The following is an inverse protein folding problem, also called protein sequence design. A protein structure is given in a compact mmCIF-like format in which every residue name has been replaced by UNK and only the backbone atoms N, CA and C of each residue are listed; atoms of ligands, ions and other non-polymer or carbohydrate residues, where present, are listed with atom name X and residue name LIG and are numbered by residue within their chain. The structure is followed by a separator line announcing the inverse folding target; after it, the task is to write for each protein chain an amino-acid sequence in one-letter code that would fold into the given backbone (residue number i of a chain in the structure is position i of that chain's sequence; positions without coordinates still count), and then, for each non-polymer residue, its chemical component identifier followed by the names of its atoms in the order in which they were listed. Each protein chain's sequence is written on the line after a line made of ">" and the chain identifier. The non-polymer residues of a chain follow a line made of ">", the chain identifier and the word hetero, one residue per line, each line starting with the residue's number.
data_IF_850558502412
#
_entry.id   IF_850558502412
#
_cell.length_a   1.000
_cell.length_b   1.000
_cell.length_c   1.000
_cell.angle_alpha   90.00
_cell.angle_beta   90.00
_cell.angle_gamma   90.00
#
_symmetry.space_group_name_H-M   'P 1'
#
loop_
_entity.id
_entity.type
_entity.pdbx_description
1 polymer ?
#
# COMPACT_ATOMS: atom_id res chain seq x y z
N UNK A 1 -18.54 11.54 -1.08
CA UNK A 1 -17.79 11.43 -0.17
C UNK A 1 -16.11 11.86 -0.34
N UNK A 2 -15.66 12.08 0.38
CA UNK A 2 -13.90 12.32 0.51
C UNK A 2 -13.49 11.53 0.87
N UNK A 3 -12.41 10.85 -0.06
CA UNK A 3 -11.61 9.40 0.57
C UNK A 3 -10.76 9.60 1.52
N UNK A 4 -10.45 8.68 2.14
CA UNK A 4 -9.17 8.90 3.04
C UNK A 4 -8.17 8.71 2.83
N UNK A 5 -6.99 8.99 2.71
CA UNK A 5 -5.71 8.83 2.81
C UNK A 5 -4.67 8.28 3.87
N UNK A 6 -3.67 7.43 3.35
CA UNK A 6 -2.20 7.08 4.54
C UNK A 6 -1.28 8.01 3.77
N UNK A 7 -1.15 9.15 4.79
CA UNK A 7 0.32 9.61 4.88
C UNK A 7 1.53 9.30 5.38
N UNK A 8 2.64 9.62 4.80
CA UNK A 8 4.20 9.36 6.00
C UNK A 8 4.82 10.75 5.20
N UNK A 9 5.30 11.54 6.11
CA UNK A 9 6.07 12.63 6.01
C UNK A 9 5.57 13.67 4.66
N UNK A 10 4.30 13.62 4.75
CA UNK A 10 3.42 14.79 3.56
C UNK A 10 3.45 14.20 2.66
N UNK A 11 3.65 12.71 2.16
CA UNK A 11 3.84 11.72 0.93
C UNK A 11 2.74 10.89 0.71
N UNK A 12 1.50 10.29 -0.21
CA UNK A 12 0.79 9.23 -0.02
C UNK A 12 1.26 7.75 -0.26
N UNK A 13 0.71 7.20 -0.22
CA UNK A 13 0.60 5.34 0.60
C UNK A 13 -0.08 5.39 -1.02
N UNK A 14 1.15 4.51 -2.01
CA UNK A 14 0.91 3.51 -3.25
C UNK A 14 1.84 2.05 -2.94
N UNK A 15 0.57 1.20 -3.69
CA UNK A 15 0.99 0.22 -3.75
C UNK A 15 1.26 -0.57 -4.70
N UNK A 16 2.23 -0.86 -4.76
CA UNK A 16 3.05 -1.01 -6.24
C UNK A 16 2.67 -2.90 -5.55
N UNK A 17 2.54 -3.76 -7.12
CA UNK A 17 2.98 -5.18 -7.18
C UNK A 17 3.85 -5.25 -8.49
N UNK A 18 5.07 -6.17 -7.61
CA UNK A 18 6.04 -6.65 -8.69
C UNK A 18 5.87 -8.17 -8.51
N UNK A 19 5.71 -8.61 -9.91
CA UNK A 19 5.84 -9.91 -10.05
C UNK A 19 7.08 -9.91 -10.79
N UNK A 20 7.89 -11.19 -9.27
CA UNK A 20 9.18 -11.48 -9.66
C UNK A 20 8.64 -12.77 -11.25
N UNK A 21 8.45 -12.59 -12.13
CA UNK A 21 8.95 -13.77 -13.09
C UNK A 21 10.48 -14.25 -13.20
N UNK A 22 10.14 -14.85 -12.07
CA UNK A 22 11.29 -16.26 -11.98
C UNK A 22 11.56 -17.28 -12.74
N UNK A 23 12.26 -17.29 -13.79
CA UNK A 23 12.39 -18.52 -14.94
C UNK A 23 13.67 -18.92 -14.18
N UNK A 24 12.92 -19.83 -13.27
CA UNK A 24 14.11 -20.96 -12.74
C UNK A 24 13.19 -22.49 -12.32
N UNK A 25 13.46 -23.24 -13.11
CA UNK A 25 13.26 -24.51 -13.09
C UNK A 25 13.30 -25.00 -12.08
N UNK A 26 12.03 -25.65 -11.75
CA UNK A 26 12.16 -26.39 -10.33
C UNK A 26 10.43 -27.01 -9.78
N UNK A 27 9.95 -27.44 -9.50
CA UNK A 27 8.79 -27.65 -8.63
C UNK A 27 8.46 -26.94 -7.51
N UNK A 28 6.93 -26.53 -7.12
CA UNK A 28 6.65 -25.49 -6.09
C UNK A 28 6.73 -24.50 -5.80
N UNK A 29 6.47 -23.74 -7.12
CA UNK A 29 6.17 -22.65 -7.62
C UNK A 29 5.01 -21.39 -6.78
N UNK A 30 4.92 -21.40 -5.27
CA UNK A 30 3.90 -20.61 -4.81
C UNK A 30 4.13 -18.96 -5.01
N UNK A 31 3.69 -18.78 -6.49
CA UNK A 31 4.01 -17.39 -7.08
C UNK A 31 4.02 -16.52 -5.76
N UNK A 32 5.32 -15.46 -5.34
CA UNK A 32 5.08 -14.86 -4.22
C UNK A 32 5.03 -13.08 -4.98
N UNK A 33 3.66 -12.90 -4.95
CA UNK A 33 3.33 -11.54 -5.22
C UNK A 33 4.02 -10.32 -4.14
N UNK A 34 4.83 -10.17 -4.36
CA UNK A 34 5.47 -9.01 -3.89
C UNK A 34 4.96 -7.75 -3.65
N UNK A 35 4.02 -7.54 -2.45
CA UNK A 35 3.45 -6.07 -2.52
C UNK A 35 4.64 -4.43 -1.65
N UNK A 36 5.04 -3.91 -2.51
CA UNK A 36 5.77 -2.66 -1.87
C UNK A 36 5.11 -1.87 -1.56
N UNK A 37 5.46 -1.10 -0.64
CA UNK A 37 4.46 -0.16 0.04
C UNK A 37 5.23 1.15 -0.12
N UNK A 38 4.74 2.05 -1.20
CA UNK A 38 5.76 3.13 -1.64
C UNK A 38 5.21 4.64 -1.30
N UNK A 39 5.97 5.42 -0.89
CA UNK A 39 5.25 7.22 -0.77
C UNK A 39 5.46 7.54 -1.43
N UNK A 40 4.62 8.47 -2.39
CA UNK A 40 4.92 9.46 -3.62
C UNK A 40 4.25 11.04 -2.91
N UNK A 41 4.61 11.76 -3.71
CA UNK A 41 3.94 13.16 -3.12
C UNK A 41 2.46 13.14 -4.03
N UNK A 42 2.45 12.29 -5.37
CA UNK A 42 1.00 12.33 -6.03
C UNK A 42 -0.22 11.73 -5.47
N UNK A 43 -1.20 11.86 -5.40
CA UNK A 43 -2.57 11.94 -5.42
C UNK A 43 -3.24 10.93 -5.87
N UNK A 44 -2.32 11.07 -7.33
CA UNK A 44 -3.08 10.17 -8.65
C UNK A 44 -2.62 8.55 -7.91
N UNK A 45 -3.27 7.67 -8.12
CA UNK A 45 -2.74 6.41 -7.98
C UNK A 45 -2.49 5.83 -6.21
N UNK A 46 -2.43 6.80 -5.75
CA UNK A 46 -2.72 6.18 -3.93
C UNK A 46 -3.55 5.85 -3.90
N UNK A 47 -3.23 5.02 -2.49
CA UNK A 47 -4.36 4.10 -2.05
C UNK A 47 -5.25 4.78 -1.51
N UNK A 48 -6.51 4.75 -1.61
CA UNK A 48 -8.13 5.46 -1.21
C UNK A 48 -8.78 4.79 -0.16
N UNK A 49 -9.46 4.97 0.47
CA UNK A 49 -10.32 4.06 1.70
C UNK A 49 -11.44 5.05 2.02
N UNK A 50 -12.68 4.19 2.22
CA UNK A 50 -13.69 4.80 2.26
C UNK A 50 -14.16 5.25 3.91
N UNK A 51 -13.72 5.38 4.61
CA UNK A 51 -13.36 5.68 5.72
C UNK A 51 -12.23 5.53 6.87
N UNK A 52 -12.26 5.97 7.71
CA UNK A 52 -11.18 6.41 8.53
C UNK A 52 -10.56 4.70 9.22
N UNK A 53 -11.11 3.93 9.47
CA UNK A 53 -11.47 2.60 10.71
C UNK A 53 -11.14 1.64 9.66
N UNK A 54 -11.05 1.91 8.02
CA UNK A 54 -10.60 1.16 7.11
C UNK A 54 -9.17 1.49 6.98
N UNK A 55 -9.34 2.63 7.19
CA UNK A 55 -7.28 3.06 6.93
C UNK A 55 -6.56 2.65 7.82
N UNK A 56 -7.26 2.77 9.20
CA UNK A 56 -6.27 1.89 10.36
C UNK A 56 -6.13 0.95 10.43
N UNK A 57 -7.25 -0.04 9.85
CA UNK A 57 -7.26 -1.60 9.99
C UNK A 57 -5.93 -2.17 8.91
N UNK A 58 -5.55 -1.15 7.87
CA UNK A 58 -4.91 -1.28 6.74
C UNK A 58 -3.71 -1.28 7.54
N UNK A 59 -3.44 0.11 8.13
CA UNK A 59 -2.10 0.02 8.52
C UNK A 59 -1.79 -0.88 9.51
N UNK A 60 -2.64 -1.09 10.10
CA UNK A 60 -1.95 -2.45 11.64
C UNK A 60 -1.86 -3.55 11.36
N UNK A 61 -3.06 -4.23 10.20
CA UNK A 61 -2.24 -5.55 9.32
C UNK A 61 -1.20 -5.66 8.31
N UNK A 62 -0.63 -4.21 7.80
CA UNK A 62 0.57 -4.00 6.74
C UNK A 62 1.41 -3.81 8.14
N UNK A 63 1.52 -3.37 9.42
CA UNK A 63 2.57 -2.90 10.20
C UNK A 63 3.28 -2.00 9.51
N UNK A 64 2.71 -0.95 8.93
CA UNK A 64 2.63 0.46 8.00
C UNK A 64 3.28 1.37 9.55
N UNK A 65 4.55 1.75 10.15
CA UNK A 65 4.94 2.34 11.03
C UNK A 65 5.10 4.15 10.62
N UNK A 66 5.07 4.98 11.33
CA UNK A 66 5.34 6.29 11.05
C UNK A 66 4.16 6.99 10.11
N UNK A 67 2.82 6.63 10.16
CA UNK A 67 2.34 7.18 9.04
C UNK A 67 0.83 7.85 9.89
N UNK A 68 -0.24 8.84 9.09
CA UNK A 68 -1.41 9.28 9.55
C UNK A 68 -2.36 8.89 8.79
N UNK A 69 -3.41 9.37 8.89
CA UNK A 69 -4.89 9.13 8.16
C UNK A 69 -5.23 10.48 8.02
N UNK A 70 -4.90 10.96 7.03
CA UNK A 70 -5.74 12.14 6.24
C UNK A 70 -7.14 12.08 5.26
N UNK A 71 -7.73 12.85 5.66
CA UNK A 71 -9.30 13.13 4.82
C UNK A 71 -8.68 14.23 3.74
N UNK A 72 -8.81 14.14 3.00
CA UNK A 72 -8.95 15.55 1.50
C UNK A 72 -10.59 16.35 1.68
#
# INVERSE_FOLDING_TARGET
>A
MRPYYIKKNGLYLHVQTTEHEEYQDSSDINAMYTMQYVFKKEKDGAKTFYDSAEANTYIIKRRIKGVEVVRD
#
